data_IF_219932929976
#
_entry.id   IF_219932929976
#
_cell.length_a   1.000
_cell.length_b   1.000
_cell.length_c   1.000
_cell.angle_alpha   90.00
_cell.angle_beta   90.00
_cell.angle_gamma   90.00
#
_symmetry.space_group_name_H-M   'P 1'
#
loop_
_entity.id
_entity.type
_entity.pdbx_description
1 polymer ?
#
# COMPACT_ATOMS: atom_id res chain seq x y z
N UNK A 1 31.17 -30.05 -14.26
CA UNK A 1 30.04 -29.14 -13.88
C UNK A 1 31.01 -27.67 -15.00
N UNK A 2 30.20 -27.60 -16.23
CA UNK A 2 31.30 -26.15 -16.82
C UNK A 2 30.58 -24.94 -15.87
N UNK A 3 30.90 -24.19 -14.85
CA UNK A 3 30.66 -23.13 -14.33
C UNK A 3 31.28 -21.79 -14.99
N UNK A 4 30.20 -21.23 -15.43
CA UNK A 4 30.96 -19.28 -15.69
C UNK A 4 31.60 -18.93 -14.81
N UNK A 5 32.76 -18.66 -14.95
CA UNK A 5 33.59 -17.54 -14.18
C UNK A 5 32.80 -16.41 -13.87
N UNK A 6 32.25 -15.66 -14.40
CA UNK A 6 31.27 -14.57 -14.18
C UNK A 6 30.48 -14.74 -12.90
N UNK A 7 29.48 -15.92 -12.32
CA UNK A 7 29.29 -16.73 -11.48
C UNK A 7 29.90 -16.01 -9.95
N UNK A 8 30.89 -16.66 -10.24
CA UNK A 8 31.60 -16.58 -8.97
C UNK A 8 31.86 -15.28 -7.99
N UNK A 9 32.13 -14.22 -8.88
CA UNK A 9 32.39 -12.61 -8.40
C UNK A 9 31.03 -11.90 -7.86
N UNK A 10 29.40 -12.79 -7.52
CA UNK A 10 28.57 -12.68 -6.86
C UNK A 10 28.37 -12.88 -5.55
N UNK A 11 29.24 -12.00 -5.03
CA UNK A 11 29.06 -12.72 -3.44
C UNK A 11 27.81 -12.76 -2.92
N UNK A 12 26.55 -13.45 -3.48
CA UNK A 12 25.50 -14.18 -2.63
C UNK A 12 25.40 -15.13 -2.37
N UNK A 13 25.13 -15.38 -0.86
CA UNK A 13 24.56 -16.60 -0.52
C UNK A 13 23.38 -16.83 -1.74
N UNK A 14 23.27 -18.17 -2.43
CA UNK A 14 23.08 -18.97 -3.46
C UNK A 14 22.00 -20.38 -2.76
N UNK A 15 21.26 -20.40 -2.14
CA UNK A 15 20.88 -21.64 -1.86
C UNK A 15 19.93 -22.47 -3.22
N UNK A 16 20.56 -23.73 -3.15
CA UNK A 16 19.79 -24.11 -4.56
C UNK A 16 19.32 -25.76 -3.94
N UNK A 17 17.91 -25.63 -3.66
CA UNK A 17 17.23 -26.73 -3.44
C UNK A 17 17.00 -27.76 -4.83
N UNK A 18 16.87 -29.01 -4.80
CA UNK A 18 16.53 -30.08 -5.06
C UNK A 18 15.57 -30.72 -5.20
N UNK A 19 14.06 -30.84 -5.39
CA UNK A 19 13.11 -31.67 -5.41
C UNK A 19 13.46 -32.63 -5.52
N UNK A 20 12.51 -33.39 -5.27
CA UNK A 20 12.41 -35.32 -5.21
C UNK A 20 11.61 -35.17 -7.15
N UNK A 21 12.12 -36.42 -7.95
CA UNK A 21 11.83 -36.26 -9.10
C UNK A 21 10.31 -37.07 -8.99
N UNK A 22 9.16 -35.85 -9.49
CA UNK A 22 7.69 -36.65 -10.04
C UNK A 22 7.64 -37.65 -10.28
N UNK A 23 6.45 -38.26 -9.90
CA UNK A 23 5.92 -39.51 -10.63
C UNK A 23 5.88 -39.84 -12.01
N UNK A 24 6.09 -38.64 -13.00
CA UNK A 24 6.36 -39.20 -14.39
C UNK A 24 7.55 -38.02 -15.08
N UNK A 25 8.54 -37.76 -13.93
CA UNK A 25 9.92 -37.45 -14.71
C UNK A 25 11.07 -37.43 -13.87
N UNK A 26 12.05 -38.19 -14.45
CA UNK A 26 13.42 -38.20 -13.94
C UNK A 26 13.90 -37.13 -13.98
N UNK A 27 13.34 -35.77 -14.00
CA UNK A 27 14.14 -34.65 -13.87
C UNK A 27 13.87 -34.10 -12.69
N UNK A 28 14.57 -33.97 -12.04
CA UNK A 28 14.83 -33.19 -10.49
C UNK A 28 14.82 -31.65 -10.56
N UNK A 29 13.95 -30.75 -10.61
CA UNK A 29 13.76 -29.37 -10.77
C UNK A 29 15.08 -28.85 -10.00
N UNK A 30 15.98 -27.81 -10.43
CA UNK A 30 16.53 -27.36 -9.33
C UNK A 30 16.34 -25.58 -8.92
N UNK A 31 15.70 -25.26 -7.39
CA UNK A 31 15.21 -24.51 -7.32
C UNK A 31 16.22 -23.34 -6.81
N UNK A 32 17.00 -22.03 -7.55
CA UNK A 32 17.95 -21.45 -6.90
C UNK A 32 16.76 -20.35 -6.27
N UNK A 33 17.28 -20.26 -4.89
CA UNK A 33 16.76 -18.97 -3.83
C UNK A 33 17.96 -18.10 -4.08
N UNK A 34 17.77 -17.08 -4.44
CA UNK A 34 18.67 -15.43 -4.38
C UNK A 34 17.80 -14.75 -3.35
N UNK A 35 19.09 -14.83 -1.95
CA UNK A 35 18.62 -13.91 -0.80
C UNK A 35 17.84 -12.62 -1.62
N UNK A 36 17.41 -11.99 -0.44
CA UNK A 36 16.55 -10.91 -0.62
C UNK A 36 16.99 -9.98 -1.83
N UNK A 37 15.91 -9.39 -2.25
CA UNK A 37 16.93 -8.04 -3.34
C UNK A 37 16.02 -6.73 -2.08
N UNK A 38 17.19 -6.27 -1.78
CA UNK A 38 16.77 -5.25 -1.07
C UNK A 38 15.85 -4.60 -1.87
N UNK A 39 14.89 -4.01 -1.30
CA UNK A 39 13.60 -3.54 -1.94
C UNK A 39 14.17 -1.87 -2.12
N UNK A 40 14.36 -1.15 -3.49
CA UNK A 40 14.44 -0.02 -3.53
C UNK A 40 13.65 0.77 -2.97
N UNK A 41 14.02 2.18 -2.77
CA UNK A 41 13.77 3.41 -1.80
C UNK A 41 12.18 3.03 -3.00
N UNK A 42 10.88 2.70 -2.02
CA UNK A 42 9.79 2.95 -2.93
C UNK A 42 9.47 4.06 -2.96
N UNK A 43 9.00 4.36 -4.58
CA UNK A 43 8.36 5.34 -4.81
C UNK A 43 6.93 5.67 -3.79
N UNK A 44 6.74 7.53 -3.31
CA UNK A 44 5.61 7.85 -2.84
C UNK A 44 4.26 7.66 -3.74
N UNK A 45 3.73 7.78 -3.04
CA UNK A 45 2.41 7.40 -3.44
C UNK A 45 1.33 7.99 -3.07
N UNK A 46 0.10 8.83 -3.63
CA UNK A 46 -0.96 9.85 -2.75
C UNK A 46 -1.73 8.45 -2.67
N UNK A 47 -2.18 8.21 -1.59
CA UNK A 47 -4.03 7.15 -1.46
C UNK A 47 -4.92 8.39 -1.29
N UNK A 48 -6.20 8.18 -1.93
CA UNK A 48 -7.35 8.95 -1.77
C UNK A 48 -8.24 9.17 -0.49
N UNK A 49 -8.09 7.76 0.24
CA UNK A 49 -8.33 7.87 1.17
C UNK A 49 -7.63 9.51 2.77
N UNK A 50 -6.36 9.84 1.89
CA UNK A 50 -5.69 11.24 2.86
C UNK A 50 -6.49 11.99 3.01
N UNK A 51 -7.37 12.29 2.20
CA UNK A 51 -8.22 13.40 1.42
C UNK A 51 -9.44 13.35 2.50
N UNK A 52 -10.07 12.35 2.68
CA UNK A 52 -11.16 12.30 3.69
C UNK A 52 -10.54 12.62 5.08
N UNK A 53 -9.59 12.54 5.57
CA UNK A 53 -9.03 12.97 7.14
C UNK A 53 -9.19 14.33 7.05
N UNK A 54 -10.03 14.98 8.58
CA UNK A 54 -10.32 16.21 8.86
C UNK A 54 -8.99 17.38 8.82
N UNK A 55 -7.51 16.73 9.02
CA UNK A 55 -6.71 17.40 8.70
C UNK A 55 -5.90 17.71 7.98
N UNK A 56 -6.53 16.72 6.64
CA UNK A 56 -5.63 16.83 5.31
C UNK A 56 -5.71 18.43 4.86
N UNK A 57 -6.79 18.88 4.74
CA UNK A 57 -6.61 20.37 4.27
C UNK A 57 -5.87 21.66 4.88
N UNK A 58 -5.74 21.05 6.12
CA UNK A 58 -4.86 21.62 7.11
C UNK A 58 -3.43 21.62 6.71
N UNK A 59 -3.25 20.29 6.39
CA UNK A 59 -1.63 20.14 6.15
C UNK A 59 -1.34 20.31 4.83
N UNK A 60 -2.20 20.34 3.62
CA UNK A 60 -1.96 20.73 2.53
C UNK A 60 -2.15 22.68 2.71
N UNK A 61 -2.35 23.30 3.55
CA UNK A 61 -2.55 24.98 3.95
C UNK A 61 -0.72 25.28 4.58
N UNK A 62 -1.00 24.83 5.30
CA UNK A 62 0.55 24.65 5.89
C UNK A 62 1.59 24.68 4.96
N UNK A 63 1.96 23.64 4.01
CA UNK A 63 2.94 23.32 3.06
C UNK A 63 2.84 24.64 2.10
N UNK A 64 1.41 25.04 1.72
CA UNK A 64 1.49 25.74 0.25
C UNK A 64 1.57 27.33 0.90
N UNK A 65 1.35 27.55 2.37
CA UNK A 65 1.73 29.15 2.62
C UNK A 65 3.13 28.93 2.54
N UNK A 66 4.32 28.00 2.66
CA UNK A 66 5.42 28.34 2.74
C UNK A 66 5.90 29.04 1.64
N UNK A 67 6.72 30.29 1.54
CA UNK A 67 7.27 31.18 0.29
C UNK A 67 8.56 30.48 -0.52
N UNK A 68 8.15 30.24 -1.62
CA UNK A 68 9.41 29.63 -2.62
C UNK A 68 9.42 30.63 -3.64
N UNK A 69 10.49 30.68 -4.11
CA UNK A 69 11.06 31.81 -5.66
C UNK A 69 11.41 30.83 -6.31
N UNK A 70 11.56 31.39 -7.80
CA UNK A 70 11.77 30.73 -9.10
C UNK A 70 10.62 30.83 -9.41
N UNK A 71 11.17 30.05 -11.02
CA UNK A 71 9.66 29.49 -12.05
C UNK A 71 8.32 28.69 -11.13
N UNK A 72 7.38 29.48 -12.27
CA UNK A 72 5.90 28.57 -11.74
C UNK A 72 6.06 27.27 -11.36
N UNK A 73 7.12 26.20 -12.23
CA UNK A 73 7.05 24.69 -12.14
C UNK A 73 8.25 24.49 -11.15
N UNK A 74 9.36 25.31 -10.88
CA UNK A 74 10.13 25.17 -9.58
C UNK A 74 9.29 25.58 -7.81
N UNK A 75 8.52 26.14 -7.76
CA UNK A 75 7.40 26.20 -6.86
C UNK A 75 6.63 25.63 -6.75
N UNK A 76 6.15 24.62 -8.04
CA UNK A 76 5.62 23.60 -7.78
C UNK A 76 5.69 22.34 -7.21
N UNK A 77 6.93 22.31 -7.75
CA UNK A 77 8.01 21.00 -7.75
C UNK A 77 8.43 20.50 -6.02
N UNK A 78 8.14 22.58 -5.49
CA UNK A 78 9.13 22.20 -4.27
C UNK A 78 8.11 22.11 -3.51
N UNK A 79 6.78 22.89 -3.53
CA UNK A 79 5.77 22.50 -2.90
C UNK A 79 5.24 20.87 -2.65
N UNK A 80 5.19 20.60 -3.86
CA UNK A 80 4.84 18.76 -3.66
C UNK A 80 6.22 18.16 -2.76
N UNK A 81 7.11 18.94 -2.74
CA UNK A 81 8.17 18.28 -2.24
C UNK A 81 8.44 18.20 -0.74
N UNK A 82 7.80 19.37 -0.48
CA UNK A 82 7.53 19.60 0.89
C UNK A 82 6.00 18.56 1.69
N UNK A 83 5.23 18.84 0.63
CA UNK A 83 4.03 18.24 1.23
C UNK A 83 4.38 16.71 1.47
N UNK A 84 5.57 15.54 1.04
CA UNK A 84 5.63 14.10 0.95
C UNK A 84 5.94 13.32 2.53
N UNK A 85 6.70 14.74 3.14
CA UNK A 85 6.97 14.43 4.55
C UNK A 85 5.50 14.40 5.52
N UNK A 86 5.02 15.63 5.47
CA UNK A 86 3.50 15.62 6.52
C UNK A 86 2.46 14.75 5.76
N UNK A 87 2.33 14.21 4.54
CA UNK A 87 1.23 13.53 4.07
C UNK A 87 1.86 11.97 4.83
N UNK A 88 2.97 11.64 4.57
CA UNK A 88 3.36 10.39 5.68
C UNK A 88 3.23 10.05 6.44
N UNK A 89 3.58 11.08 7.36
CA UNK A 89 2.93 11.19 8.84
C UNK A 89 1.29 11.36 8.99
N UNK A 90 0.58 11.85 8.46
CA UNK A 90 -0.70 11.99 8.40
C UNK A 90 -1.46 10.27 7.68
N UNK A 91 -0.60 9.67 7.20
CA UNK A 91 -0.80 8.08 6.48
C UNK A 91 -0.28 7.24 7.77
N UNK A 92 0.88 7.56 8.36
CA UNK A 92 1.33 6.95 9.69
C UNK A 92 0.81 6.66 10.77
N UNK A 93 -0.14 7.94 10.89
CA UNK A 93 -1.40 8.32 12.45
C UNK A 93 -2.10 7.70 12.24
N UNK A 94 -3.16 7.85 11.24
CA UNK A 94 -4.36 7.80 10.84
C UNK A 94 -4.67 6.25 10.06
N UNK A 95 -4.14 6.04 9.28
CA UNK A 95 -4.05 5.01 7.93
C UNK A 95 -2.88 3.59 7.36
N UNK A 96 -2.06 3.90 8.23
CA UNK A 96 -1.31 3.05 8.63
C UNK A 96 -2.14 1.71 8.97
N UNK A 97 -1.59 0.42 8.14
CA UNK A 97 -2.02 -1.22 9.07
C UNK A 97 -3.85 -0.59 8.91
N UNK A 98 -4.43 -0.04 8.17
CA UNK A 98 -5.97 0.40 8.15
C UNK A 98 -6.71 -0.90 8.26
N UNK A 99 -6.26 -2.29 7.42
CA UNK A 99 -7.36 -3.78 7.72
C UNK A 99 -7.23 -4.24 9.21
N UNK A 100 -5.99 -3.81 9.72
CA UNK A 100 -5.59 -3.87 11.32
C UNK A 100 -6.45 -3.29 12.34
N UNK A 101 -6.43 -2.49 12.04
CA UNK A 101 -7.75 -0.86 12.73
C UNK A 101 -8.45 -1.24 12.28
N UNK A 102 -9.58 -1.19 11.29
CA UNK A 102 -10.61 -1.91 11.09
C UNK A 102 -11.02 -3.19 11.65
N UNK A 103 -10.25 -4.37 12.06
CA UNK A 103 -10.42 -5.36 12.51
C UNK A 103 -10.68 -4.98 14.21
N UNK A 104 -9.68 -4.44 14.49
CA UNK A 104 -9.55 -3.62 15.62
C UNK A 104 -10.37 -3.19 16.63
N UNK A 105 -11.39 -2.44 15.81
CA UNK A 105 -12.25 -1.73 16.07
C UNK A 105 -13.61 -2.75 15.93
N UNK A 106 -13.60 -3.46 15.05
CA UNK A 106 -15.25 -4.71 15.02
C UNK A 106 -14.92 -5.42 16.25
N UNK A 107 -13.63 -5.56 16.67
CA UNK A 107 -13.68 -6.81 17.65
C UNK A 107 -14.08 -5.99 19.34
N UNK A 108 -13.63 -4.31 18.71
CA UNK A 108 -14.23 -3.53 20.12
C UNK A 108 -15.85 -3.05 20.20
N UNK A 109 -15.85 -3.22 18.89
CA UNK A 109 -17.52 -2.61 18.51
C UNK A 109 -18.46 -4.11 19.26
N UNK A 110 -17.97 -5.41 19.01
CA UNK A 110 -18.41 -6.94 19.42
C UNK A 110 -19.00 -6.40 21.06
N UNK A 111 -17.95 -6.54 21.67
CA UNK A 111 -17.29 -6.66 23.11
C UNK A 111 -18.17 -5.28 23.80
N UNK A 112 -18.24 -4.22 23.40
CA UNK A 112 -19.28 -3.22 24.05
C UNK A 112 -20.37 -3.72 23.58
N UNK A 113 -21.33 -4.43 22.74
CA UNK A 113 -22.69 -4.95 22.43
C UNK A 113 -22.77 -6.07 23.14
N UNK A 114 -21.98 -6.94 23.40
CA UNK A 114 -21.59 -7.55 24.46
C UNK A 114 -22.41 -7.49 25.90
N UNK A 115 -21.76 -6.08 25.81
CA UNK A 115 -21.85 -5.57 27.83
C UNK A 115 -22.83 -4.78 27.60
N UNK A 116 -23.88 -4.11 26.34
CA UNK A 116 -24.92 -3.42 26.47
C UNK A 116 -26.07 -4.28 26.28
N UNK A 117 -25.99 -5.76 25.67
CA UNK A 117 -26.81 -6.97 25.84
C UNK A 117 -27.30 -6.52 27.34
N UNK A 118 -26.64 -6.86 28.33
CA UNK A 118 -26.54 -7.71 29.62
C UNK A 118 -26.58 -6.00 30.73
N UNK A 119 -26.93 -5.17 29.78
CA UNK A 119 -27.25 -3.95 30.80
C UNK A 119 -27.73 -2.48 29.49
N UNK A 120 -28.71 -2.96 28.99
CA UNK A 120 -29.31 -2.03 28.16
C UNK A 120 -29.90 -0.97 28.72
N UNK A 121 -30.16 -0.08 29.70
CA UNK A 121 -30.35 1.09 30.21
C UNK A 121 -29.19 2.05 29.77
N UNK A 122 -27.96 1.48 29.80
CA UNK A 122 -26.52 2.29 30.46
C UNK A 122 -26.21 2.88 28.84
N UNK A 123 -26.68 4.07 29.82
CA UNK A 123 -26.65 5.41 28.51
C UNK A 123 -25.11 5.71 28.03
N UNK A 124 -24.07 5.39 28.86
CA UNK A 124 -22.66 5.95 28.68
C UNK A 124 -22.25 4.66 27.56
N UNK A 125 -22.58 3.45 27.65
CA UNK A 125 -22.25 2.20 26.76
C UNK A 125 -23.40 2.66 25.18
N UNK A 126 -24.49 3.59 25.45
CA UNK A 126 -25.01 3.66 24.02
C UNK A 126 -23.96 4.75 23.55
N UNK A 127 -23.55 5.17 24.33
CA UNK A 127 -22.91 6.85 23.42
C UNK A 127 -21.90 6.26 22.71
N UNK A 128 -20.79 5.25 24.12
CA UNK A 128 -19.73 4.57 23.36
C UNK A 128 -20.08 3.66 22.07
N UNK A 129 -21.12 2.84 21.73
CA UNK A 129 -21.45 2.26 20.43
C UNK A 129 -21.79 2.90 19.47
N UNK A 130 -22.53 4.15 19.70
CA UNK A 130 -22.56 5.18 18.79
C UNK A 130 -21.12 6.11 17.66
N UNK A 131 -20.23 6.31 18.81
CA UNK A 131 -18.97 6.88 18.86
C UNK A 131 -17.78 5.73 18.00
N UNK A 132 -18.42 4.76 18.14
CA UNK A 132 -17.44 3.60 17.52
C UNK A 132 -17.69 3.27 16.39
N UNK A 133 -19.00 2.72 16.00
CA UNK A 133 -19.90 2.99 14.78
C UNK A 133 -19.38 4.25 13.71
N UNK A 134 -19.89 5.13 14.57
CA UNK A 134 -19.33 6.46 13.71
C UNK A 134 -17.76 5.67 12.84
N UNK A 135 -16.78 5.91 13.61
CA UNK A 135 -15.37 5.69 13.38
C UNK A 135 -14.75 4.25 12.73
N UNK A 136 -15.80 3.65 12.56
CA UNK A 136 -15.64 2.55 12.13
C UNK A 136 -16.18 2.31 10.71
N UNK A 137 -17.62 3.53 10.78
CA UNK A 137 -17.82 3.73 9.23
C UNK A 137 -16.81 4.32 7.82
N UNK A 138 -16.02 5.42 9.23
CA UNK A 138 -14.81 6.38 8.16
C UNK A 138 -13.86 5.66 8.10
N UNK A 139 -13.62 4.73 8.61
CA UNK A 139 -12.18 3.75 8.44
C UNK A 139 -12.61 2.32 7.49
N UNK A 140 -13.65 1.89 7.67
CA UNK A 140 -14.23 1.02 6.23
C UNK A 140 -13.94 1.59 5.09
N UNK A 141 -14.88 3.25 5.30
CA UNK A 141 -14.82 4.13 3.93
C UNK A 141 -13.38 4.53 3.14
N UNK A 142 -12.31 5.07 4.82
CA UNK A 142 -11.21 4.53 3.85
C UNK A 142 -10.39 3.37 3.26
N UNK A 143 -10.69 2.07 4.22
CA UNK A 143 -10.25 0.92 4.05
C UNK A 143 -10.63 0.56 1.82
N UNK A 144 -11.98 0.99 1.70
CA UNK A 144 -12.28 0.77 0.54
C UNK A 144 -11.66 1.79 -0.42
N UNK A 145 -11.67 2.97 -0.06
CA UNK A 145 -10.76 3.64 -1.07
C UNK A 145 -9.19 3.33 -1.17
N UNK A 146 -8.58 2.82 -0.40
CA UNK A 146 -7.54 2.41 -0.27
C UNK A 146 -7.33 1.09 -1.32
N UNK A 147 -7.94 0.30 -1.13
CA UNK A 147 -8.17 -1.24 -1.67
C UNK A 147 -9.04 -0.87 -3.16
N UNK A 148 -9.74 0.17 -3.79
CA UNK A 148 -10.04 0.42 -4.68
C UNK A 148 -9.32 1.26 -5.47
N UNK A 149 -8.06 2.06 -5.15
CA UNK A 149 -7.25 2.38 -5.98
C UNK A 149 -5.96 1.40 -6.11
N UNK A 150 -5.71 0.54 -5.14
CA UNK A 150 -4.92 -0.61 -5.31
C UNK A 150 -5.44 -1.38 -7.00
N UNK A 151 -6.59 -1.72 -6.73
CA UNK A 151 -7.05 -2.82 -7.81
C UNK A 151 -6.73 -1.61 -9.44
N UNK A 152 -7.26 -0.24 -9.41
CA UNK A 152 -7.14 0.46 -10.37
C UNK A 152 -5.88 0.12 -10.92
N UNK A 153 -5.03 0.96 -10.16
CA UNK A 153 -3.25 0.75 -10.18
C UNK A 153 -2.95 -0.26 -10.58
N UNK A 154 -3.51 -1.37 -10.68
CA UNK A 154 -3.03 -2.57 -10.64
C UNK A 154 -3.39 -3.10 -12.42
N UNK A 155 -5.01 -2.89 -12.34
CA UNK A 155 -5.22 -2.83 -13.86
C UNK A 155 -5.09 -2.35 -15.13
N UNK A 156 -4.53 -1.05 -14.46
CA UNK A 156 -3.91 -0.12 -15.48
C UNK A 156 -2.40 -0.32 -15.71
N UNK A 157 -1.60 -0.91 -14.86
CA UNK A 157 -0.37 -1.72 -14.98
C UNK A 157 -0.52 -2.90 -15.75
N UNK A 158 -1.29 -3.68 -15.86
CA UNK A 158 -1.25 -4.92 -16.62
C UNK A 158 -2.15 -4.76 -17.76
N UNK A 159 -2.93 -3.67 -17.92
CA UNK A 159 -3.37 -3.47 -19.42
C UNK A 159 -2.53 -2.35 -20.44
N UNK A 160 -1.29 -1.89 -19.62
CA UNK A 160 -0.59 -1.22 -20.39
C UNK A 160 0.97 -1.98 -20.95
N UNK A 161 1.04 -3.13 -20.26
CA UNK A 161 1.58 -4.07 -20.22
C UNK A 161 1.02 -5.20 -21.97
N UNK A 162 -0.29 -5.04 -21.68
CA UNK A 162 -0.90 -5.65 -22.70
C UNK A 162 -0.60 -4.89 -24.07
N UNK A 163 -0.85 -3.68 -24.00
CA UNK A 163 -0.74 -2.89 -25.24
C UNK A 163 0.25 -2.72 -25.75
N UNK A 164 1.50 -3.04 -25.45
CA UNK A 164 2.95 -3.54 -26.04
C UNK A 164 3.33 -4.55 -27.45
N UNK A 165 1.93 -5.17 -26.92
CA UNK A 165 2.02 -6.15 -28.26
C UNK A 165 1.26 -5.75 -29.38
N UNK A 166 -0.11 -4.50 -29.18
CA UNK A 166 -0.56 -3.85 -30.19
C UNK A 166 0.23 -2.40 -30.65
N UNK A 167 1.53 -1.87 -30.41
CA UNK A 167 2.01 -0.66 -30.92
C UNK A 167 3.16 -1.36 -31.90
N UNK A 168 3.36 -2.55 -32.01
CA UNK A 168 4.29 -3.06 -33.53
C UNK A 168 3.81 -2.52 -34.83
N UNK A 169 4.51 -1.21 -35.61
CA UNK A 169 4.58 -1.00 -36.43
C UNK A 169 3.98 -1.87 -37.72
N UNK A 170 2.69 -2.19 -38.44
CA UNK A 170 3.03 -2.98 -39.70
C UNK A 170 3.92 -2.19 -40.86
N UNK A 171 5.23 -2.77 -40.81
CA UNK A 171 6.40 -2.50 -41.73
C UNK A 171 5.95 -3.58 -42.60
N UNK A 172 5.35 -2.81 -43.67
CA UNK A 172 5.57 -3.11 -45.10
C UNK A 172 5.80 -1.56 -46.10
N UNK A 173 6.65 -2.12 -47.22
CA UNK A 173 6.55 -3.13 -48.20
C UNK A 173 7.70 -3.80 -48.27
#
# INVERSE_FOLDING_TARGET
>A
MLINPSWSSLHRLTHVHFEPPGAFTDHSPAAVRLDHYAQGRRNFKFFNMWATHDQFLQVISSCWSSPIHGTPMYILCRKLKLLKGPLKELNRFHFSHISERVSRLESQLEQLQTAFQHDKDNQLLFEQDKLLRSKLSSLKFAEKQFFSQKIKCKFLKDSDRGSKFFHAPSEHP
#
